data_IF_141942697660
#
_entry.id   IF_141942697660
#
_cell.length_a   1.000
_cell.length_b   1.000
_cell.length_c   1.000
_cell.angle_alpha   90.00
_cell.angle_beta   90.00
_cell.angle_gamma   90.00
#
_symmetry.space_group_name_H-M   'P 1'
#
loop_
_entity.id
_entity.type
_entity.pdbx_description
1 polymer ?
#
# COMPACT_ATOMS: atom_id res chain seq x y z
N UNK A 1 -18.37 15.90 13.07
CA UNK A 1 -17.57 15.40 12.21
C UNK A 1 -17.54 14.56 11.17
N UNK A 2 -17.15 14.02 10.01
CA UNK A 2 -16.95 13.04 9.15
C UNK A 2 -15.71 12.45 9.70
N UNK A 3 -15.90 11.33 9.27
CA UNK A 3 -15.09 10.57 9.84
C UNK A 3 -14.26 9.70 8.12
N UNK A 4 -12.77 9.38 8.37
CA UNK A 4 -12.73 8.91 6.66
C UNK A 4 -12.30 7.14 6.98
N UNK A 5 -13.02 6.38 6.00
CA UNK A 5 -12.76 5.11 5.69
C UNK A 5 -11.94 5.17 5.07
N UNK A 6 -10.79 4.43 4.27
CA UNK A 6 -9.58 3.95 3.54
C UNK A 6 -9.78 2.82 3.31
N UNK A 7 -10.06 2.00 2.38
CA UNK A 7 -9.41 0.93 1.83
C UNK A 7 -8.23 0.97 0.84
N UNK A 8 -7.30 0.60 1.40
CA UNK A 8 -6.16 -0.15 0.60
C UNK A 8 -6.08 -1.01 -0.16
N UNK A 9 -6.30 -1.02 -1.63
CA UNK A 9 -6.61 -2.11 -2.36
C UNK A 9 -5.01 -2.40 -2.96
N UNK A 10 -4.13 -3.26 -2.32
CA UNK A 10 -2.81 -3.20 -3.48
C UNK A 10 -2.66 -3.50 -4.66
N UNK A 11 -2.38 -3.10 -5.35
CA UNK A 11 -2.19 -3.23 -6.87
C UNK A 11 -3.59 -3.14 -8.00
N UNK A 12 -4.58 -2.26 -7.14
CA UNK A 12 -5.64 -2.09 -8.35
C UNK A 12 -5.29 -1.10 -9.50
N UNK A 13 -5.75 -1.92 -10.52
CA UNK A 13 -5.41 -1.06 -11.92
C UNK A 13 -6.81 0.06 -12.22
N UNK A 14 -6.33 1.21 -12.20
CA UNK A 14 -7.50 1.94 -12.51
C UNK A 14 -8.09 1.71 -14.24
N UNK A 15 -7.67 1.31 -15.28
CA UNK A 15 -7.83 0.70 -16.46
C UNK A 15 -8.83 -0.27 -16.09
N UNK A 16 -8.55 -1.18 -15.81
CA UNK A 16 -9.23 -2.44 -15.40
C UNK A 16 -10.95 -2.29 -14.89
N UNK A 17 -10.53 -1.31 -13.76
CA UNK A 17 -11.85 -0.44 -13.04
C UNK A 17 -12.58 -0.05 -14.23
N UNK A 18 -12.34 0.95 -14.72
CA UNK A 18 -12.88 1.56 -16.17
C UNK A 18 -13.24 0.58 -16.89
N UNK A 19 -12.62 -0.59 -17.39
CA UNK A 19 -13.00 -0.79 -18.67
C UNK A 19 -14.07 -2.22 -17.87
N UNK A 20 -13.96 -2.88 -16.85
CA UNK A 20 -15.34 -3.58 -16.23
C UNK A 20 -16.68 -2.51 -15.92
N UNK A 21 -16.10 -1.54 -15.78
CA UNK A 21 -17.36 -0.56 -15.34
C UNK A 21 -17.66 -0.81 -14.06
N UNK A 22 -16.51 -0.93 -12.90
CA UNK A 22 -16.59 -1.58 -11.70
C UNK A 22 -17.69 -0.09 -10.75
N UNK A 23 -18.82 0.16 -10.72
CA UNK A 23 -19.17 1.87 -10.06
C UNK A 23 -19.05 1.56 -8.59
N UNK A 24 -18.93 0.65 -8.11
CA UNK A 24 -18.24 0.46 -6.66
C UNK A 24 -17.34 0.77 -6.41
N UNK A 25 -15.94 0.99 -7.11
CA UNK A 25 -14.68 1.27 -6.93
C UNK A 25 -15.04 2.41 -7.63
N UNK A 26 -15.88 3.14 -9.16
CA UNK A 26 -15.82 4.40 -9.58
C UNK A 26 -16.67 4.92 -8.86
N UNK A 27 -15.86 5.81 -7.74
CA UNK A 27 -16.73 6.96 -7.24
C UNK A 27 -16.86 7.96 -7.51
N UNK A 28 -17.78 9.23 -6.67
CA UNK A 28 -18.01 10.47 -7.25
C UNK A 28 -16.99 11.14 -8.15
N UNK A 29 -15.89 10.95 -7.84
CA UNK A 29 -14.40 11.48 -7.67
C UNK A 29 -13.23 10.37 -8.10
N UNK A 30 -12.69 10.10 -9.22
CA UNK A 30 -11.61 8.99 -9.17
C UNK A 30 -10.60 9.10 -10.31
N UNK A 31 -9.51 8.97 -10.06
CA UNK A 31 -8.47 8.84 -10.86
C UNK A 31 -6.95 8.26 -10.41
N UNK A 32 -6.01 8.81 -11.18
CA UNK A 32 -4.12 8.38 -10.98
C UNK A 32 -3.87 9.23 -9.90
N UNK A 33 -3.00 8.49 -9.56
CA UNK A 33 -2.17 8.76 -7.82
C UNK A 33 -0.99 8.87 -8.40
N UNK A 34 -0.54 10.01 -8.02
CA UNK A 34 1.48 10.06 -8.34
C UNK A 34 1.79 9.42 -7.46
N UNK A 35 3.10 8.49 -7.25
CA UNK A 35 3.59 7.87 -6.20
C UNK A 35 5.19 7.50 -6.34
N UNK A 36 5.70 7.89 -5.06
CA UNK A 36 7.04 7.77 -4.78
C UNK A 36 7.48 6.58 -5.80
N UNK A 37 8.82 6.70 -6.89
CA UNK A 37 9.61 5.88 -6.83
C UNK A 37 10.86 5.75 -6.64
N UNK A 38 11.12 4.98 -5.68
CA UNK A 38 12.67 4.98 -4.83
C UNK A 38 13.21 3.61 -4.66
N UNK A 39 14.21 3.45 -3.56
CA UNK A 39 14.46 2.35 -3.04
C UNK A 39 15.63 1.82 -4.62
N UNK A 40 15.92 2.54 -5.38
CA UNK A 40 16.60 1.89 -6.45
C UNK A 40 16.07 1.02 -7.44
N UNK A 41 14.88 0.58 -7.14
CA UNK A 41 14.13 0.27 -7.79
C UNK A 41 13.18 0.77 -9.08
N UNK A 42 13.14 0.39 -9.68
CA UNK A 42 12.16 1.46 -11.11
C UNK A 42 10.65 1.25 -11.26
N UNK A 43 10.35 0.30 -10.30
CA UNK A 43 8.51 0.17 -10.09
C UNK A 43 8.44 0.71 -8.55
N UNK A 44 7.04 1.37 -8.29
CA UNK A 44 7.16 1.64 -7.21
C UNK A 44 7.07 0.46 -6.23
N UNK A 45 7.01 0.81 -4.45
CA UNK A 45 7.22 -0.43 -3.72
C UNK A 45 6.49 -0.16 -2.43
N UNK A 46 5.33 -0.93 -2.23
CA UNK A 46 4.55 -0.80 -1.29
C UNK A 46 4.74 -0.50 0.23
N UNK A 47 5.90 -0.56 0.87
CA UNK A 47 6.95 -0.05 2.27
C UNK A 47 6.84 1.33 1.85
N UNK A 48 7.43 1.58 0.56
CA UNK A 48 7.60 3.29 0.78
C UNK A 48 6.60 4.15 0.11
N UNK A 49 5.40 3.81 -1.04
CA UNK A 49 4.29 4.15 -1.10
C UNK A 49 3.57 4.38 -0.11
N UNK A 50 3.54 3.21 0.70
CA UNK A 50 1.86 3.31 1.28
C UNK A 50 2.87 4.03 3.21
N UNK A 51 3.74 4.07 3.54
CA UNK A 51 4.96 5.05 4.81
C UNK A 51 4.81 6.42 3.76
N UNK A 52 4.22 6.85 2.53
CA UNK A 52 4.57 8.36 1.90
C UNK A 52 2.95 8.30 1.92
N UNK A 53 2.23 7.50 2.09
CA UNK A 53 0.57 7.89 1.95
C UNK A 53 0.65 8.17 3.78
N UNK A 54 0.80 7.39 4.75
CA UNK A 54 0.65 7.17 5.84
C UNK A 54 1.21 8.80 6.56
N UNK A 55 2.04 9.39 6.31
CA UNK A 55 2.85 10.11 7.02
C UNK A 55 2.68 11.67 5.98
N UNK A 56 2.22 11.89 4.69
CA UNK A 56 2.16 12.68 4.39
C UNK A 56 3.64 13.66 3.79
N UNK A 57 4.90 12.48 3.58
CA UNK A 57 6.15 13.04 3.48
C UNK A 57 6.69 12.12 2.46
N UNK A 58 7.60 12.48 1.82
CA UNK A 58 8.53 11.87 0.90
C UNK A 58 9.44 10.89 1.54
N UNK A 59 10.33 9.94 0.99
CA UNK A 59 10.75 8.69 1.54
C UNK A 59 11.89 9.31 2.32
N UNK A 60 12.56 10.32 1.89
CA UNK A 60 13.87 10.75 2.27
C UNK A 60 13.54 11.69 3.59
N UNK A 61 12.63 11.47 4.08
CA UNK A 61 11.94 12.28 5.21
C UNK A 61 11.26 11.29 6.31
N UNK A 62 10.15 10.21 5.88
CA UNK A 62 10.04 9.35 6.54
C UNK A 62 10.86 8.38 6.88
N UNK A 63 11.71 8.10 6.06
CA UNK A 63 12.82 7.45 6.68
C UNK A 63 12.61 5.42 5.91
N UNK A 64 11.88 5.29 5.34
CA UNK A 64 11.43 4.42 4.55
C UNK A 64 11.62 4.50 3.04
N UNK A 65 13.08 4.44 2.67
CA UNK A 65 13.30 4.94 1.58
C UNK A 65 13.89 3.62 0.47
N UNK A 66 13.67 2.61 1.24
CA UNK A 66 14.41 1.38 0.70
C UNK A 66 13.34 -0.21 1.06
N UNK A 67 12.92 -1.01 0.04
CA UNK A 67 11.81 -1.84 0.37
C UNK A 67 12.56 -2.71 1.32
N UNK A 68 13.86 -2.92 1.67
CA UNK A 68 14.13 -3.72 2.79
C UNK A 68 15.22 -2.42 3.20
N UNK A 69 15.14 -2.84 4.65
CA UNK A 69 15.77 -2.47 5.72
C UNK A 69 17.07 -3.61 6.39
N UNK A 70 18.41 -3.13 6.79
CA UNK A 70 19.20 -3.82 7.45
C UNK A 70 19.91 -3.47 8.83
N UNK A 71 19.70 -4.70 9.67
CA UNK A 71 20.03 -3.91 10.91
C UNK A 71 21.85 -4.08 11.09
N UNK A 72 22.02 -2.76 10.61
CA UNK A 72 23.81 -2.64 10.51
C UNK A 72 23.79 -1.16 11.58
N UNK A 73 24.64 -0.93 12.73
CA UNK A 73 25.59 -0.03 13.08
C UNK A 73 25.80 1.05 11.68
N UNK A 74 25.78 0.46 10.77
CA UNK A 74 27.15 1.33 9.39
C UNK A 74 25.71 1.86 8.96
N UNK A 75 24.48 2.21 8.97
CA UNK A 75 23.38 3.27 8.55
C UNK A 75 23.44 4.46 8.38
N UNK A 76 24.59 5.01 9.62
CA UNK A 76 25.09 6.22 9.89
C UNK A 76 25.84 6.88 8.63
N UNK A 77 26.63 5.49 8.34
CA UNK A 77 28.08 5.76 7.63
C UNK A 77 27.16 6.23 5.97
N UNK A 78 25.52 5.59 5.69
CA UNK A 78 24.99 5.67 4.22
C UNK A 78 24.58 6.68 4.21
N UNK A 79 23.98 7.22 5.39
CA UNK A 79 23.59 8.86 5.52
C UNK A 79 24.64 10.15 4.91
N UNK A 80 26.02 9.63 5.53
CA UNK A 80 26.99 10.73 5.08
C UNK A 80 27.58 10.23 3.35
N UNK A 81 27.34 9.27 2.99
CA UNK A 81 27.54 8.96 1.58
C UNK A 81 26.64 9.20 0.70
N UNK A 82 25.28 9.47 1.04
CA UNK A 82 24.10 9.44 0.00
C UNK A 82 23.90 11.32 -0.05
N UNK A 83 24.88 11.92 1.07
CA UNK A 83 25.17 13.22 1.12
C UNK A 83 25.63 14.12 -0.77
N UNK A 84 26.72 12.95 -1.00
CA UNK A 84 27.52 12.68 -2.08
C UNK A 84 27.05 12.06 -3.40
N UNK A 85 26.54 12.65 -3.86
CA UNK A 85 25.67 12.70 -5.02
C UNK A 85 26.32 11.78 -5.81
N UNK A 86 28.00 11.96 -6.40
CA UNK A 86 28.34 11.13 -7.18
C UNK A 86 29.43 9.39 -6.41
N UNK A 87 29.50 9.95 -5.17
CA UNK A 87 29.89 8.40 -4.76
C UNK A 87 28.71 7.45 -4.12
N UNK A 88 27.56 7.81 -3.58
CA UNK A 88 26.57 7.37 -4.10
C UNK A 88 26.09 6.44 -5.38
N UNK A 89 26.43 7.52 -6.60
CA UNK A 89 25.65 6.91 -7.89
C UNK A 89 26.99 5.61 -7.94
N UNK A 90 28.12 5.72 -8.01
CA UNK A 90 29.02 4.97 -8.22
C UNK A 90 29.15 3.52 -6.81
N UNK A 91 28.69 3.76 -5.51
CA UNK A 91 28.45 2.47 -4.55
C UNK A 91 26.90 1.99 -5.18
N UNK A 92 26.19 2.76 -5.61
CA UNK A 92 24.64 2.24 -6.16
C UNK A 92 25.14 1.20 -7.71
N UNK A 93 25.83 2.08 -8.48
CA UNK A 93 25.92 1.56 -9.42
C UNK A 93 27.13 0.09 -9.46
N UNK A 94 27.83 -0.25 -8.67
CA UNK A 94 28.37 -1.56 -8.23
C UNK A 94 27.88 -2.42 -7.36
N UNK A 95 26.70 -2.23 -7.00
CA UNK A 95 26.03 -2.85 -5.69
C UNK A 95 27.00 -3.06 -4.52
N UNK A 96 28.03 -2.00 -3.98
CA UNK A 96 29.18 -2.38 -3.39
C UNK A 96 28.53 -2.33 -2.10
N UNK A 97 27.68 -2.05 -1.55
CA UNK A 97 26.83 -2.05 -0.12
C UNK A 97 25.81 -2.95 0.16
N UNK A 98 25.77 -3.91 -1.38
CA UNK A 98 24.77 -4.86 -0.85
C UNK A 98 25.99 -6.12 -1.01
N UNK A 99 27.23 -6.17 -1.57
CA UNK A 99 28.24 -7.18 -1.38
C UNK A 99 28.38 -7.12 0.18
N UNK A 100 29.12 -6.26 0.91
CA UNK A 100 29.29 -5.75 1.98
C UNK A 100 28.68 -6.30 2.64
N UNK A 101 27.17 -6.03 3.04
CA UNK A 101 25.89 -6.40 3.60
C UNK A 101 25.41 -7.91 4.16
N UNK A 102 26.02 -8.92 2.35
CA UNK A 102 25.57 -10.07 2.46
C UNK A 102 27.27 -10.67 3.05
N UNK A 103 28.16 -10.22 2.44
CA UNK A 103 29.47 -11.08 3.54
C UNK A 103 29.48 -11.02 5.06
N UNK A 104 28.87 -9.85 5.78
CA UNK A 104 28.81 -9.61 7.29
C UNK A 104 27.64 -10.20 7.72
N UNK A 105 26.64 -10.87 6.99
CA UNK A 105 26.09 -11.84 7.50
C UNK A 105 24.67 -11.04 7.83
N UNK A 106 24.18 -10.08 7.64
CA UNK A 106 23.21 -9.13 8.02
C UNK A 106 22.51 -9.17 6.94
N UNK A 107 21.11 -10.00 7.66
CA UNK A 107 19.94 -10.21 6.56
C UNK A 107 18.91 -9.17 6.51
N UNK A 108 18.21 -8.85 5.41
CA UNK A 108 17.39 -7.92 5.10
C UNK A 108 16.29 -8.14 6.03
N UNK A 109 15.78 -7.59 6.22
CA UNK A 109 14.51 -6.95 6.83
C UNK A 109 13.53 -6.14 6.36
N UNK A 110 12.30 -6.73 6.50
CA UNK A 110 10.91 -5.68 5.92
C UNK A 110 11.01 -4.19 7.13
N UNK A 111 10.50 -3.43 6.39
CA UNK A 111 10.99 -1.90 7.29
C UNK A 111 9.48 -2.16 8.14
N UNK A 112 9.78 -1.82 9.79
CA UNK A 112 8.79 -1.50 10.52
C UNK A 112 8.04 -0.43 10.96
N UNK A 113 7.47 0.11 11.90
CA UNK A 113 6.94 1.48 12.46
C UNK A 113 8.38 1.89 13.13
N UNK A 114 9.11 1.17 13.59
CA UNK A 114 10.39 1.59 14.70
C UNK A 114 11.44 2.80 13.05
N UNK A 115 11.09 2.45 11.69
CA UNK A 115 11.77 2.84 10.58
C UNK A 115 11.47 4.28 10.48
N UNK A 116 9.99 4.66 11.07
CA UNK A 116 9.63 5.70 10.40
C UNK A 116 9.60 6.87 11.37
N UNK A 117 10.52 8.02 10.81
CA UNK A 117 10.73 8.52 11.42
C UNK A 117 9.94 9.67 12.00
N UNK A 118 8.86 10.12 11.34
CA UNK A 118 8.00 11.27 11.84
C UNK A 118 6.56 10.25 12.13
N UNK A 119 5.52 11.64 12.69
CA UNK A 119 4.12 11.58 12.97
C UNK A 119 3.36 10.86 11.84
N UNK A 120 2.57 9.58 11.85
CA UNK A 120 1.83 8.93 10.92
C UNK A 120 0.24 9.67 10.90
N UNK A 121 -0.57 9.23 10.11
CA UNK A 121 -2.09 9.60 9.92
C UNK A 121 -2.62 9.50 11.29
N UNK A 122 -2.08 8.38 11.52
CA UNK A 122 -2.94 7.57 13.03
C UNK A 122 -2.16 8.01 14.31
N UNK A 123 -1.40 8.35 14.53
CA UNK A 123 -0.29 9.39 15.80
C UNK A 123 -1.49 10.50 15.63
N UNK A 124 -1.69 11.62 14.41
CA UNK A 124 -1.76 12.80 14.66
C UNK A 124 -3.46 12.80 14.90
N UNK A 125 -4.37 12.13 14.63
CA UNK A 125 -5.60 12.08 14.59
C UNK A 125 -6.06 10.67 15.29
N UNK A 126 -6.99 10.88 16.04
CA UNK A 126 -7.62 9.77 17.29
C UNK A 126 -9.01 10.38 17.26
N UNK A 127 -9.75 9.28 17.56
CA UNK A 127 -9.35 7.50 17.60
C UNK A 127 -9.42 7.09 16.54
N UNK A 128 -7.94 6.63 15.90
CA UNK A 128 -7.77 5.96 14.77
C UNK A 128 -7.65 3.96 15.02
N UNK A 129 -8.03 3.22 13.88
CA UNK A 129 -8.05 2.30 13.45
C UNK A 129 -6.93 2.14 12.58
N UNK A 130 -6.22 0.92 12.31
CA UNK A 130 -5.48 0.41 11.17
C UNK A 130 -5.50 -1.07 10.88
N UNK A 131 -5.48 -1.62 10.15
CA UNK A 131 -5.89 -2.75 9.94
C UNK A 131 -4.74 -3.09 9.01
N UNK A 132 -3.82 -4.18 9.01
CA UNK A 132 -3.10 -4.89 8.19
C UNK A 132 -1.96 -3.46 7.15
N UNK A 133 -1.86 -2.27 7.63
CA UNK A 133 -1.23 -1.40 7.56
C UNK A 133 0.30 -1.69 6.88
N UNK A 134 0.96 -1.69 5.93
CA UNK A 134 2.67 -1.80 5.49
C UNK A 134 3.49 -1.15 6.43
N UNK A 135 4.30 -1.77 6.92
CA UNK A 135 5.23 -1.12 8.00
C UNK A 135 4.74 -0.49 9.29
N UNK A 136 3.35 -0.25 9.12
CA UNK A 136 2.92 0.32 10.64
C UNK A 136 2.83 -0.50 11.37
N UNK A 137 1.62 -1.27 11.11
CA UNK A 137 1.09 -2.53 12.05
C UNK A 137 1.30 -3.73 11.21
N UNK A 138 2.02 -4.25 10.08
CA UNK A 138 1.93 -5.30 9.37
C UNK A 138 3.65 -5.61 8.58
N UNK A 139 3.92 -6.60 8.76
CA UNK A 139 5.32 -7.31 8.15
C UNK A 139 4.68 -8.34 7.05
N UNK A 140 4.72 -7.89 6.10
CA UNK A 140 4.28 -8.71 4.55
C UNK A 140 4.83 -9.76 4.27
N UNK A 141 6.14 -9.51 4.58
CA UNK A 141 6.97 -10.81 4.43
C UNK A 141 6.49 -12.05 5.59
N UNK A 142 6.43 -11.73 6.33
CA UNK A 142 5.96 -12.66 7.46
C UNK A 142 3.87 -13.17 7.00
N UNK A 143 3.42 -12.72 7.27
CA UNK A 143 1.82 -12.74 6.83
C UNK A 143 1.37 -12.88 5.48
N UNK A 144 1.81 -12.57 4.82
CA UNK A 144 1.94 -12.81 3.19
C UNK A 144 2.79 -13.58 2.53
N UNK A 145 2.33 -14.69 1.94
CA UNK A 145 3.12 -15.38 0.55
C UNK A 145 3.48 -15.26 -0.63
N UNK A 146 4.52 -13.13 -0.20
CA UNK A 146 5.37 -12.84 -0.83
C UNK A 146 6.05 -13.20 -2.26
N UNK A 147 6.63 -14.08 -1.41
CA UNK A 147 7.87 -14.66 -1.58
C UNK A 147 7.31 -16.58 -2.72
N UNK A 148 6.57 -16.52 -2.49
CA UNK A 148 5.68 -17.84 -3.27
C UNK A 148 5.19 -17.50 -4.07
N UNK A 149 4.80 -16.32 -4.94
CA UNK A 149 4.10 -15.87 -6.13
C UNK A 149 4.70 -16.48 -7.17
N UNK A 150 5.83 -16.28 -7.56
CA UNK A 150 6.49 -17.27 -8.93
C UNK A 150 6.12 -18.87 -8.45
N UNK A 151 6.43 -19.57 -8.13
CA UNK A 151 5.85 -20.69 -7.47
C UNK A 151 4.40 -20.79 -8.14
N UNK A 152 3.69 -20.38 -7.52
CA UNK A 152 2.54 -20.56 -8.11
C UNK A 152 1.64 -19.72 -9.60
N UNK A 153 2.77 -19.12 -9.83
CA UNK A 153 2.99 -18.94 -11.35
C UNK A 153 2.86 -20.26 -11.89
N UNK A 154 4.38 -21.31 -11.73
CA UNK A 154 4.36 -22.12 -12.75
C UNK A 154 3.63 -23.26 -11.95
N UNK A 155 3.61 -23.33 -11.13
CA UNK A 155 2.90 -24.77 -10.39
C UNK A 155 1.41 -24.84 -10.34
N UNK A 156 0.50 -25.84 -10.83
CA UNK A 156 -0.84 -25.34 -11.03
C UNK A 156 -1.08 -26.10 -9.60
N UNK A 157 -1.01 -26.99 -8.67
CA UNK A 157 -1.20 -27.45 -7.53
C UNK A 157 -0.49 -26.99 -6.50
N UNK A 158 -0.12 -26.54 -6.49
CA UNK A 158 0.70 -25.33 -5.56
C UNK A 158 0.10 -24.08 -5.52
N UNK A 159 -0.53 -23.11 -6.77
CA UNK A 159 -1.43 -22.40 -7.04
C UNK A 159 -2.63 -22.59 -6.22
N UNK A 160 -3.41 -23.29 -6.00
CA UNK A 160 -4.54 -23.97 -5.46
C UNK A 160 -4.01 -23.56 -4.27
N UNK A 161 -3.26 -23.88 -3.64
CA UNK A 161 -2.93 -23.81 -2.21
C UNK A 161 -1.98 -22.41 -1.55
N UNK A 162 -1.57 -21.68 -2.65
CA UNK A 162 -1.71 -20.65 -2.64
C UNK A 162 -2.54 -19.89 -2.26
N UNK A 163 -3.55 -19.76 -3.49
CA UNK A 163 -4.84 -19.09 -3.18
C UNK A 163 -5.78 -19.18 -2.46
N UNK A 164 -5.89 -20.64 -1.80
CA UNK A 164 -6.33 -20.61 -0.56
C UNK A 164 -5.80 -20.11 0.52
N UNK A 165 -4.45 -20.12 0.44
CA UNK A 165 -3.75 -19.56 2.09
C UNK A 165 -4.11 -17.66 1.42
N UNK A 166 -3.78 -17.15 0.64
CA UNK A 166 -4.20 -15.85 0.46
C UNK A 166 -5.81 -15.28 0.47
N UNK A 167 -6.74 -16.46 -0.29
CA UNK A 167 -8.40 -15.70 0.25
C UNK A 167 -8.19 -15.97 2.41
N UNK A 168 -7.71 -17.14 2.84
CA UNK A 168 -7.79 -17.34 4.44
C UNK A 168 -7.08 -16.09 4.87
N UNK A 169 -6.24 -15.26 4.61
CA UNK A 169 -5.73 -13.59 5.24
C UNK A 169 -6.57 -12.66 4.92
N UNK A 170 -7.46 -13.22 3.37
CA UNK A 170 -8.27 -11.93 3.20
C UNK A 170 -9.50 -11.93 3.67
N UNK A 171 -10.22 -13.10 3.92
CA UNK A 171 -11.31 -13.36 5.33
C UNK A 171 -11.10 -12.95 6.63
N UNK A 172 -10.08 -12.83 7.24
CA UNK A 172 -9.69 -12.87 8.40
C UNK A 172 -9.54 -11.11 8.48
N UNK A 173 -9.38 -10.62 7.48
CA UNK A 173 -9.00 -8.89 7.73
C UNK A 173 -10.01 -8.53 7.11
N UNK A 174 -11.40 -8.99 6.76
CA UNK A 174 -12.61 -8.95 6.21
C UNK A 174 -13.17 -8.72 7.34
N UNK A 175 -13.15 -9.60 8.29
CA UNK A 175 -13.91 -10.18 9.24
C UNK A 175 -13.43 -8.70 10.48
N UNK A 176 -12.19 -8.29 10.50
CA UNK A 176 -11.36 -6.99 11.38
C UNK A 176 -12.17 -5.92 10.88
N UNK A 177 -12.15 -5.63 10.11
CA UNK A 177 -12.50 -4.51 9.09
C UNK A 177 -14.46 -4.78 9.38
N UNK A 178 -14.93 -5.13 9.76
CA UNK A 178 -16.13 -5.00 9.86
C UNK A 178 -16.62 -4.84 11.34
N UNK A 179 -15.49 -6.04 12.30
CA UNK A 179 -15.64 -5.32 13.87
C UNK A 179 -15.37 -4.07 14.03
N UNK A 180 -14.41 -3.35 13.07
CA UNK A 180 -13.62 -2.35 13.24
C UNK A 180 -14.90 -1.09 13.16
N UNK A 181 -15.33 -1.15 12.24
CA UNK A 181 -16.40 -0.90 11.51
C UNK A 181 -17.38 -0.05 12.71
N UNK A 182 -17.74 -1.24 13.29
CA UNK A 182 -19.16 -0.89 14.74
C UNK A 182 -18.07 -0.49 16.29
N UNK A 183 -16.75 -0.14 16.31
CA UNK A 183 -16.35 0.65 16.87
C UNK A 183 -16.52 2.06 17.01
N UNK A 184 -15.78 3.08 17.69
CA UNK A 184 -16.01 4.25 17.89
C UNK A 184 -14.36 4.33 17.08
N UNK A 185 -14.47 5.44 15.80
CA UNK A 185 -13.18 5.69 15.30
C UNK A 185 -13.41 7.27 14.53
N UNK A 186 -12.25 8.01 14.10
CA UNK A 186 -12.11 9.48 13.07
C UNK A 186 -11.72 8.82 12.00
N UNK A 187 -10.26 7.72 11.84
CA UNK A 187 -9.94 7.12 10.90
C UNK A 187 -10.25 5.79 11.11
N UNK A 188 -10.74 4.86 9.86
CA UNK A 188 -10.40 3.89 9.99
C UNK A 188 -9.71 3.44 8.48
N UNK A 189 -8.32 2.44 8.20
CA UNK A 189 -7.76 2.03 7.25
C UNK A 189 -7.72 0.44 7.64
N UNK A 190 -7.78 -0.03 6.58
CA UNK A 190 -7.26 -1.30 6.00
C UNK A 190 -6.62 -1.59 4.76
N UNK A 191 -5.78 -2.34 4.49
CA UNK A 191 -4.81 -2.40 3.96
C UNK A 191 -4.97 -3.75 3.13
N UNK A 192 -5.33 -4.52 1.95
CA UNK A 192 -5.78 -5.39 1.33
C UNK A 192 -4.70 -6.19 0.39
N UNK A 193 -3.54 -6.81 0.59
CA UNK A 193 -3.12 -7.12 -0.25
C UNK A 193 -3.65 -8.68 -1.55
N UNK A 194 -4.87 -8.91 -1.18
CA UNK A 194 -5.20 -9.68 -2.51
C UNK A 194 -4.98 -9.59 -3.93
N UNK A 195 -5.44 -8.11 -4.04
CA UNK A 195 -5.41 -7.81 -5.24
C UNK A 195 -3.87 -8.05 -6.25
N UNK A 196 -3.13 -7.57 -5.38
CA UNK A 196 -1.59 -7.85 -5.75
C UNK A 196 -1.24 -8.95 -6.10
N UNK A 197 -1.42 -9.93 -4.83
CA UNK A 197 -0.68 -11.49 -5.32
C UNK A 197 -1.89 -12.10 -6.47
N UNK A 198 -2.79 -12.09 -6.33
CA UNK A 198 -3.73 -12.88 -7.02
C UNK A 198 -3.38 -12.37 -8.30
N UNK A 199 -3.31 -10.92 -8.35
CA UNK A 199 -3.44 -10.56 -9.83
C UNK A 199 -2.00 -10.83 -10.90
N UNK A 200 -1.14 -10.82 -10.16
CA UNK A 200 0.30 -11.38 -10.44
C UNK A 200 -0.32 -12.91 -10.83
N UNK A 201 -1.08 -13.98 -10.55
CA UNK A 201 -1.67 -15.01 -10.59
C UNK A 201 -2.57 -15.10 -12.07
N UNK A 202 -3.52 -13.99 -11.71
CA UNK A 202 -4.53 -14.13 -12.91
C UNK A 202 -4.59 -13.08 -13.52
N UNK A 203 -3.71 -12.65 -13.85
CA UNK A 203 -3.74 -11.00 -15.13
C UNK A 203 -4.03 -12.13 -16.30
N UNK A 204 -5.14 -11.22 -16.95
CA UNK A 204 -5.43 -11.02 -18.36
C UNK A 204 -6.60 -12.56 -18.31
N UNK A 205 -7.01 -13.06 -16.99
CA UNK A 205 -7.90 -14.04 -16.99
C UNK A 205 -9.64 -13.28 -16.28
N UNK A 206 -10.52 -14.09 -16.21
CA UNK A 206 -11.95 -14.12 -16.16
C UNK A 206 -11.93 -14.10 -14.22
N UNK A 207 -11.29 -14.63 -13.93
CA UNK A 207 -10.17 -14.86 -12.50
C UNK A 207 -10.24 -13.18 -11.82
N UNK A 208 -9.34 -12.44 -12.46
CA UNK A 208 -8.98 -11.53 -11.82
C UNK A 208 -10.03 -10.26 -12.45
N UNK A 209 -10.95 -10.51 -13.03
CA UNK A 209 -12.33 -9.70 -12.87
C UNK A 209 -13.41 -10.16 -12.22
N UNK A 210 -13.23 -11.50 -11.28
CA UNK A 210 -14.49 -11.78 -10.78
C UNK A 210 -13.55 -10.82 -9.08
N UNK A 211 -12.68 -11.02 -8.72
CA UNK A 211 -11.83 -10.24 -7.92
C UNK A 211 -12.37 -8.86 -7.98
N UNK A 212 -12.03 -8.29 -9.07
CA UNK A 212 -12.07 -7.01 -8.51
C UNK A 212 -13.52 -6.49 -8.48
N UNK A 213 -14.50 -7.38 -8.91
CA UNK A 213 -16.05 -7.60 -8.68
C UNK A 213 -16.24 -7.21 -7.33
N UNK A 214 -15.43 -8.68 -6.78
CA UNK A 214 -15.85 -8.86 -5.19
C UNK A 214 -15.04 -7.42 -4.21
N UNK A 215 -13.87 -7.03 -4.99
CA UNK A 215 -13.23 -5.34 -4.58
C UNK A 215 -14.46 -4.40 -4.24
N UNK A 216 -15.32 -4.73 -5.65
CA UNK A 216 -16.73 -3.56 -5.66
C UNK A 216 -17.41 -3.99 -5.01
N UNK A 217 -18.06 -5.09 -4.08
CA UNK A 217 -18.93 -5.31 -3.37
C UNK A 217 -18.52 -5.57 -2.50
N UNK A 218 -17.41 -5.59 -1.72
CA UNK A 218 -16.66 -5.11 -0.55
C UNK A 218 -17.07 -3.78 -0.49
N UNK A 219 -16.54 -2.82 -1.35
CA UNK A 219 -16.63 -1.34 -1.24
C UNK A 219 -18.16 -0.74 -0.74
N UNK A 220 -18.65 -1.55 -1.64
CA UNK A 220 -20.58 -1.57 -1.33
C UNK A 220 -21.28 -1.36 -0.28
N UNK A 221 -20.53 -2.60 0.33
CA UNK A 221 -20.73 -3.09 1.76
C UNK A 221 -20.12 -2.06 3.00
N UNK A 222 -19.18 -2.42 3.29
CA UNK A 222 -18.44 -0.66 3.42
C UNK A 222 -18.87 0.36 3.33
N UNK A 223 -19.50 1.18 2.30
CA UNK A 223 -20.37 2.51 2.20
C UNK A 223 -21.33 2.43 2.88
N UNK A 224 -22.75 0.87 3.10
CA UNK A 224 -23.56 0.37 3.84
C UNK A 224 -23.47 1.30 5.25
N UNK A 225 -22.40 1.24 5.67
CA UNK A 225 -22.06 1.23 7.19
C UNK A 225 -21.63 3.06 7.57
N UNK A 226 -21.42 3.52 6.36
CA UNK A 226 -21.13 5.12 6.79
C UNK A 226 -22.26 6.00 6.47
N UNK A 227 -22.21 7.08 7.06
CA UNK A 227 -22.77 8.34 7.04
C UNK A 227 -23.09 9.02 5.64
N UNK A 228 -24.03 9.53 5.37
CA UNK A 228 -23.71 10.13 4.14
C UNK A 228 -22.30 11.65 4.18
N UNK A 229 -22.08 11.89 5.44
CA UNK A 229 -21.18 12.88 5.83
C UNK A 229 -19.72 12.49 5.91
N UNK A 230 -19.27 10.98 6.37
CA UNK A 230 -18.13 9.85 6.14
C UNK A 230 -17.53 9.72 4.80
N UNK A 231 -16.49 10.13 4.78
CA UNK A 231 -15.60 10.13 3.79
C UNK A 231 -15.16 8.35 3.37
N UNK A 232 -15.35 7.80 1.99
CA UNK A 232 -15.27 6.94 2.00
C UNK A 232 -13.57 6.96 0.90
N UNK A 233 -12.60 6.46 0.92
CA UNK A 233 -11.06 6.81 0.22
C UNK A 233 -11.01 5.16 -0.32
N UNK A 234 -10.74 5.04 -1.63
CA UNK A 234 -10.03 3.98 -1.92
C UNK A 234 -8.78 4.54 -2.41
N UNK A 235 -8.10 3.46 -2.28
CA UNK A 235 -6.51 3.82 -3.14
C UNK A 235 -5.60 2.64 -2.93
N UNK A 236 -4.86 3.26 -4.26
CA UNK A 236 -3.96 1.98 -4.39
C UNK A 236 -2.39 2.68 -4.35
N UNK A 237 -1.04 2.13 -4.56
CA UNK A 237 -0.08 2.31 -4.17
C UNK A 237 0.51 2.35 -5.49
N UNK A 238 0.30 1.37 -6.19
CA UNK A 238 0.19 1.06 -7.76
C UNK A 238 -0.83 0.27 -8.43
N UNK A 239 -0.83 0.41 -10.13
CA UNK A 239 -1.69 -1.05 -10.65
C UNK A 239 -1.00 -2.04 -10.95
N UNK A 240 -1.31 -2.78 -11.91
CA UNK A 240 -0.70 -3.65 -12.69
C UNK A 240 -1.19 -3.68 -14.29
N UNK A 241 0.21 -4.34 -14.98
CA UNK A 241 -0.17 -4.55 -16.09
C UNK A 241 0.42 -5.96 -16.72
N UNK A 242 0.47 -6.77 -17.98
CA UNK A 242 0.93 -7.73 -18.14
C UNK A 242 2.37 -8.20 -17.82
N UNK A 243 3.17 -7.10 -17.30
CA UNK A 243 4.80 -7.19 -17.37
C UNK A 243 5.22 -6.66 -15.93
N UNK A 244 5.00 -6.45 -15.31
CA UNK A 244 4.65 -5.43 -13.98
C UNK A 244 4.10 -4.87 -13.39
N UNK A 245 4.34 -3.78 -12.59
CA UNK A 245 3.26 -2.75 -11.84
C UNK A 245 3.42 -1.19 -12.95
N UNK A 246 2.24 -1.13 -12.69
CA UNK A 246 2.31 0.39 -13.52
C UNK A 246 2.71 1.41 -12.28
N UNK A 247 3.36 2.40 -12.86
CA UNK A 247 4.00 3.86 -12.33
C UNK A 247 3.03 4.94 -11.61
N UNK A 248 2.00 4.39 -11.31
CA UNK A 248 0.49 5.37 -10.78
C UNK A 248 0.14 4.56 -9.84
N UNK A 249 -0.24 5.11 -8.54
CA UNK A 249 -1.85 4.92 -7.47
C UNK A 249 -3.10 5.03 -8.58
N UNK A 250 -4.02 4.38 -7.70
CA UNK A 250 -5.67 4.58 -7.87
C UNK A 250 -6.09 5.38 -6.95
N UNK A 251 -7.20 6.40 -7.28
CA UNK A 251 -7.79 6.70 -6.33
C UNK A 251 -9.27 6.80 -6.28
N UNK A 252 -10.23 6.54 -5.43
CA UNK A 252 -11.98 7.01 -5.71
C UNK A 252 -12.32 7.45 -4.74
N UNK A 253 -13.33 8.58 -4.36
CA UNK A 253 -13.71 9.22 -3.69
C UNK A 253 -15.41 9.29 -3.20
N UNK A 254 -16.05 8.85 -2.25
CA UNK A 254 -17.45 8.53 -2.05
C UNK A 254 -18.08 10.47 -2.26
N UNK A 255 -17.52 11.36 -2.69
CA UNK A 255 -16.55 12.29 -2.36
C UNK A 255 -16.61 13.42 -3.48
N UNK A 256 -16.63 14.86 -3.95
CA UNK A 256 -16.31 15.47 -4.59
C UNK A 256 -15.22 16.37 -4.37
N UNK A 257 -13.85 16.59 -4.37
CA UNK A 257 -12.72 17.24 -3.50
C UNK A 257 -12.23 18.17 -4.26
N UNK A 258 -12.68 17.69 -5.72
CA UNK A 258 -11.71 18.73 -7.28
C UNK A 258 -10.30 18.31 -6.93
N UNK A 259 -9.75 17.35 -6.69
CA UNK A 259 -8.55 16.71 -6.93
C UNK A 259 -8.39 16.49 -8.43
N UNK A 260 -6.49 16.96 -9.13
CA UNK A 260 -6.05 17.14 -9.82
C UNK A 260 -4.55 16.91 -9.66
N UNK A 261 -4.36 15.65 -10.51
CA UNK A 261 -3.72 14.66 -10.17
C UNK A 261 -2.90 14.64 -8.82
N UNK A 262 -3.42 13.99 -7.65
CA UNK A 262 -2.92 13.88 -6.40
C UNK A 262 -1.72 13.02 -6.04
N UNK A 263 -0.88 13.72 -5.12
CA UNK A 263 0.33 12.64 -4.81
C UNK A 263 -0.23 12.20 -3.97
N UNK A 264 0.31 10.78 -3.41
CA UNK A 264 -0.04 9.75 -2.63
C UNK A 264 0.18 10.46 -1.22
N UNK A 265 1.26 11.83 -1.11
CA UNK A 265 1.41 12.46 0.56
C UNK A 265 0.54 12.98 0.73
N UNK A 266 -0.79 14.14 -0.75
CA UNK A 266 -1.49 14.65 -0.08
C UNK A 266 -2.50 14.30 0.38
N UNK A 267 -2.88 13.11 0.51
CA UNK A 267 -3.96 12.04 1.09
C UNK A 267 -3.63 11.88 2.51
N UNK A 268 -2.49 12.31 3.07
CA UNK A 268 -2.52 12.65 4.59
C UNK A 268 -3.17 14.10 5.08
N UNK A 269 -2.68 15.00 4.60
CA UNK A 269 -3.44 16.45 4.50
C UNK A 269 -4.61 16.71 4.53
N UNK A 270 -5.44 16.28 3.33
CA UNK A 270 -6.70 15.97 3.25
C UNK A 270 -7.58 14.85 4.44
N UNK A 271 -7.15 13.97 4.90
CA UNK A 271 -7.46 13.35 6.09
C UNK A 271 -7.61 13.74 7.01
N UNK A 272 -6.29 14.49 7.28
CA UNK A 272 -6.21 15.33 8.58
C UNK A 272 -6.95 16.77 8.86
N UNK A 273 -7.13 17.58 7.74
CA UNK A 273 -8.07 18.53 7.16
C UNK A 273 -9.41 18.28 7.95
N UNK A 274 -9.88 17.05 7.15
CA UNK A 274 -11.26 16.37 7.05
C UNK A 274 -11.56 16.27 8.75
N UNK A 275 -10.62 15.33 9.34
CA UNK A 275 -10.97 15.04 10.83
C UNK A 275 -10.80 15.89 11.78
N UNK A 276 -10.34 17.13 11.73
CA UNK A 276 -9.96 18.21 12.74
C UNK A 276 -11.51 18.79 13.35
N UNK A 277 -11.41 18.92 14.64
CA UNK A 277 -12.28 20.10 15.17
C UNK A 277 -12.34 21.69 14.69
N UNK A 278 -13.26 22.07 14.29
CA UNK A 278 -13.16 23.91 14.51
C UNK A 278 -12.62 24.03 15.93
#
# INVERSE_FOLDING_TARGET
MPRVCVLGYDGLELTLVEKLNLRGLLQREHGRVDVPIAGGIDDPSTPIVWTSFITGQPPHIHGVDMPQVWDSPLDGFRSLIRRHRTLYGIAKRFKLGYKVRERIGVKPKFPSRENIRCDTIFDVVQPSIAISVPVYNEDLHHNYPVGEVFKARQDPEFRREYEAKVRSIFQREIEELFDALERKWKVLMIHLHITDLLGHIYWGTEKLALLYEEMALLTDRVKQRLSPRDLLLIISDHGMGRYGHTHYGFYSLNMELGLRNPAITDFFHIIKTLTKEE
#
